data_IF_195908802783
#
_entry.id   IF_195908802783
#
_cell.length_a   1.000
_cell.length_b   1.000
_cell.length_c   1.000
_cell.angle_alpha   90.00
_cell.angle_beta   90.00
_cell.angle_gamma   90.00
#
_symmetry.space_group_name_H-M   'P 1'
#
loop_
_entity.id
_entity.type
_entity.pdbx_description
1 polymer ?
#
# COMPACT_ATOMS: atom_id res chain seq x y z
N UNK A 1 -5.92 4.45 -5.23
CA UNK A 1 -6.20 4.75 -3.80
C UNK A 1 -5.89 5.63 -3.03
N UNK A 2 -6.38 4.97 -2.19
CA UNK A 2 -6.76 6.82 -1.04
C UNK A 2 -5.84 6.59 0.26
N UNK A 3 -5.31 7.75 0.82
CA UNK A 3 -4.41 7.46 1.77
C UNK A 3 -4.85 8.57 2.99
N UNK A 4 -4.83 8.29 3.94
CA UNK A 4 -5.17 9.00 5.37
C UNK A 4 -3.87 10.54 5.83
N UNK A 5 -2.83 9.65 6.18
CA UNK A 5 -1.96 9.94 6.35
C UNK A 5 -0.62 9.40 6.02
N UNK A 6 0.37 10.46 5.82
CA UNK A 6 2.18 9.62 5.95
C UNK A 6 3.05 10.10 6.59
N UNK A 7 3.51 9.50 7.35
CA UNK A 7 4.56 9.41 8.12
C UNK A 7 6.19 9.19 8.06
N UNK A 8 7.08 10.29 7.30
CA UNK A 8 8.33 9.75 6.42
C UNK A 8 9.29 9.73 7.82
N UNK A 9 9.17 9.72 9.09
CA UNK A 9 9.82 8.96 9.92
C UNK A 9 9.13 8.42 11.18
N UNK A 10 9.04 7.32 11.08
CA UNK A 10 8.04 6.50 11.99
C UNK A 10 8.94 5.45 12.59
N UNK A 11 8.79 5.36 14.15
CA UNK A 11 9.64 4.29 14.66
C UNK A 11 8.04 3.50 15.82
N UNK A 12 7.41 3.49 16.00
CA UNK A 12 5.78 3.15 16.02
C UNK A 12 5.36 1.82 15.68
N UNK A 13 5.28 1.89 13.90
CA UNK A 13 4.69 1.11 12.87
C UNK A 13 5.49 -0.01 12.34
N UNK A 14 6.48 -0.25 13.35
CA UNK A 14 7.68 -1.57 12.95
C UNK A 14 8.95 -1.55 13.38
N UNK A 15 9.89 -1.97 13.40
CA UNK A 15 11.19 -1.94 13.98
C UNK A 15 11.91 -1.03 12.91
N UNK A 16 12.42 -0.81 13.76
CA UNK A 16 13.55 0.69 12.93
C UNK A 16 13.13 1.58 12.78
N UNK A 17 13.49 2.93 12.34
CA UNK A 17 12.64 3.95 11.77
C UNK A 17 12.53 3.53 10.19
N UNK A 18 11.16 4.07 10.10
CA UNK A 18 10.21 3.43 8.50
C UNK A 18 10.13 4.85 7.86
N UNK A 19 9.33 4.88 6.87
CA UNK A 19 8.41 5.44 6.29
C UNK A 19 7.10 4.66 6.49
N UNK A 20 5.61 5.09 7.27
CA UNK A 20 4.27 4.78 7.18
C UNK A 20 3.41 5.44 6.57
N UNK A 21 2.74 4.74 5.60
CA UNK A 21 1.69 5.12 4.68
C UNK A 21 0.02 4.66 5.67
N UNK A 22 -0.81 5.05 5.97
CA UNK A 22 -1.71 5.02 6.13
C UNK A 22 -2.74 4.48 5.22
N UNK A 23 -2.94 3.41 4.76
CA UNK A 23 -4.26 3.87 3.39
C UNK A 23 -5.73 3.28 4.29
N UNK A 24 -6.19 4.17 3.13
CA UNK A 24 -7.90 3.98 3.03
C UNK A 24 -8.65 2.34 2.57
N UNK A 25 -9.54 2.06 2.71
CA UNK A 25 -10.46 0.59 2.54
C UNK A 25 -10.51 0.15 3.61
N UNK A 26 -10.70 -0.75 4.23
CA UNK A 26 -11.06 -1.76 5.23
C UNK A 26 -12.34 -2.64 5.42
N UNK A 27 -12.82 -3.80 4.97
CA UNK A 27 -13.57 -4.62 5.06
C UNK A 27 -13.95 -5.42 6.28
N UNK A 28 -13.02 -5.42 7.27
CA UNK A 28 -13.15 -5.87 8.42
C UNK A 28 -13.90 -5.59 9.53
N UNK A 29 -14.42 -3.83 9.07
CA UNK A 29 -14.63 -3.21 10.29
C UNK A 29 -14.56 -3.61 11.62
N UNK A 30 -13.70 -3.72 12.15
CA UNK A 30 -13.49 -4.50 13.77
C UNK A 30 -13.91 -3.50 14.65
N UNK A 31 -14.68 -4.54 15.68
CA UNK A 31 -14.83 -3.69 17.07
C UNK A 31 -13.79 -3.02 17.71
N UNK A 32 -14.25 -1.95 18.10
CA UNK A 32 -12.80 -1.29 18.81
C UNK A 32 -11.93 -0.73 18.02
N UNK A 33 -11.85 -1.01 16.51
CA UNK A 33 -10.59 -0.93 15.18
C UNK A 33 -10.85 0.72 15.95
N UNK A 34 -9.35 1.25 16.17
CA UNK A 34 -8.65 2.39 15.57
C UNK A 34 -8.80 3.68 14.79
N UNK A 35 -8.81 2.94 14.02
CA UNK A 35 -8.21 3.26 12.38
C UNK A 35 -10.03 3.86 11.65
N UNK A 36 -11.42 3.56 12.53
CA UNK A 36 -12.40 3.88 11.36
C UNK A 36 -12.45 5.09 10.52
N UNK A 37 -11.98 5.72 10.82
CA UNK A 37 -11.73 6.71 9.53
C UNK A 37 -11.46 6.26 7.99
N UNK A 38 -10.64 5.14 8.18
CA UNK A 38 -10.19 4.65 7.32
C UNK A 38 -10.89 3.81 6.23
N UNK A 39 -12.53 2.72 6.90
CA UNK A 39 -12.54 2.18 6.50
C UNK A 39 -13.29 1.79 4.88
N UNK A 40 -13.63 3.24 4.67
CA UNK A 40 -14.50 3.61 3.22
C UNK A 40 -12.90 4.03 1.97
N UNK A 41 -12.99 3.29 0.78
CA UNK A 41 -12.29 3.51 0.35
C UNK A 41 -11.49 4.41 -0.54
N UNK A 42 -12.52 5.35 -0.84
CA UNK A 42 -12.39 6.31 -0.66
C UNK A 42 -12.27 7.69 0.09
N UNK A 43 -12.10 7.15 1.40
CA UNK A 43 -11.82 8.14 2.36
C UNK A 43 -10.48 8.41 2.35
N UNK A 44 -9.99 9.58 3.17
CA UNK A 44 -8.35 10.34 3.18
C UNK A 44 -8.69 11.67 1.64
N UNK A 45 -7.63 11.26 1.06
CA UNK A 45 -7.06 11.71 0.16
C UNK A 45 -6.34 10.74 -1.38
N UNK A 46 -6.56 11.18 -2.67
CA UNK A 46 -6.07 10.17 -3.57
C UNK A 46 -4.35 10.06 -3.23
N UNK A 47 -3.64 8.85 -3.86
CA UNK A 47 -2.56 8.70 -3.35
C UNK A 47 -1.81 9.00 -5.22
N UNK A 48 -1.21 9.59 -5.49
CA UNK A 48 -0.54 10.77 -6.52
C UNK A 48 0.66 10.02 -6.72
N UNK A 49 1.11 10.73 -8.27
CA UNK A 49 2.48 10.53 -8.61
C UNK A 49 3.14 11.09 -7.22
N UNK A 50 3.28 12.24 -7.15
CA UNK A 50 4.29 13.01 -6.36
C UNK A 50 4.46 12.32 -5.53
N UNK A 51 3.68 12.10 -4.44
CA UNK A 51 3.25 11.15 -3.01
C UNK A 51 4.22 9.99 -3.29
N UNK A 52 4.17 9.29 -3.99
CA UNK A 52 5.01 7.90 -4.76
C UNK A 52 6.49 8.46 -4.72
N UNK A 53 6.32 10.01 -5.51
CA UNK A 53 8.03 10.07 -5.83
C UNK A 53 8.73 10.92 -4.53
N UNK A 54 7.90 10.81 -3.34
CA UNK A 54 8.35 12.01 -1.99
C UNK A 54 8.57 10.30 -1.27
N UNK A 55 7.67 9.48 -1.25
CA UNK A 55 7.81 8.40 -0.87
C UNK A 55 9.49 7.70 -0.62
N UNK A 56 9.31 7.74 -2.25
CA UNK A 56 10.84 6.90 -3.05
C UNK A 56 12.19 7.78 -2.59
N UNK A 57 12.26 9.35 -2.29
CA UNK A 57 13.02 10.35 -1.98
C UNK A 57 13.30 10.16 -0.69
N UNK A 58 12.08 10.29 0.11
CA UNK A 58 12.49 9.77 1.94
C UNK A 58 13.28 8.43 2.18
N UNK A 59 12.99 7.24 1.30
CA UNK A 59 13.46 6.08 1.47
C UNK A 59 15.07 5.89 1.29
N UNK A 60 15.29 6.95 -0.07
CA UNK A 60 16.60 7.44 -0.55
C UNK A 60 17.23 8.08 0.37
N UNK A 61 16.75 8.59 1.48
CA UNK A 61 17.85 10.26 1.80
C UNK A 61 18.05 9.25 2.81
N UNK A 62 19.32 9.89 2.73
CA UNK A 62 20.85 9.13 3.08
C UNK A 62 21.24 9.55 4.44
N UNK A 63 20.67 10.69 4.92
CA UNK A 63 20.72 11.52 6.41
C UNK A 63 19.38 11.01 7.25
N UNK A 64 18.98 10.27 6.89
CA UNK A 64 17.78 9.67 7.97
C UNK A 64 18.07 8.05 7.29
N UNK A 65 18.91 7.21 7.83
CA UNK A 65 18.19 6.15 7.45
C UNK A 65 16.81 5.39 8.28
N UNK A 66 16.03 4.97 7.01
CA UNK A 66 15.11 4.22 6.81
C UNK A 66 15.36 2.86 6.66
N UNK A 67 14.30 1.51 7.01
CA UNK A 67 15.40 0.74 7.25
C UNK A 67 13.74 0.05 5.65
N UNK A 68 12.78 0.72 5.74
CA UNK A 68 11.65 0.81 4.59
C UNK A 68 10.48 1.18 4.91
N UNK A 69 9.44 0.77 4.36
CA UNK A 69 8.10 1.31 4.35
C UNK A 69 7.10 0.27 4.95
N UNK A 70 6.56 1.15 5.91
CA UNK A 70 5.10 0.29 6.45
C UNK A 70 3.34 0.93 6.07
N UNK A 71 2.94 -0.16 5.65
CA UNK A 71 1.80 0.05 4.80
C UNK A 71 0.66 -0.16 6.72
N UNK A 72 -0.19 0.61 6.93
CA UNK A 72 -1.16 0.72 7.93
C UNK A 72 -2.07 1.56 7.55
N UNK A 73 -3.04 1.63 8.56
CA UNK A 73 -4.87 2.08 8.65
C UNK A 73 -5.26 1.40 8.31
N UNK A 74 -5.90 1.47 7.23
CA UNK A 74 -7.32 0.33 6.41
C UNK A 74 -6.57 -1.02 6.31
N UNK A 75 -6.61 -2.10 5.52
CA UNK A 75 -6.49 -3.23 4.65
C UNK A 75 -5.31 -3.06 3.39
N UNK A 76 -4.09 -2.96 3.59
CA UNK A 76 -3.13 -2.56 2.19
C UNK A 76 -3.56 -3.98 1.52
N UNK A 77 -4.00 -5.09 1.88
CA UNK A 77 -4.50 -5.95 0.84
C UNK A 77 -5.84 -6.24 0.22
N UNK A 78 -6.49 -5.36 0.62
CA UNK A 78 -7.95 -5.30 0.13
C UNK A 78 -8.72 -5.73 -1.22
N UNK A 79 -9.57 -6.26 -0.95
CA UNK A 79 -9.37 -7.62 -2.55
C UNK A 79 -9.61 -6.13 -3.78
N UNK A 80 -9.83 -5.47 -3.81
CA UNK A 80 -9.85 -4.13 -5.02
C UNK A 80 -8.61 -3.67 -5.42
N UNK A 81 -7.30 -3.44 -4.10
CA UNK A 81 -6.45 -3.25 -4.60
C UNK A 81 -5.57 -4.69 -5.03
N UNK A 82 -5.83 -5.39 -4.96
CA UNK A 82 -4.92 -6.71 -4.96
C UNK A 82 -5.12 -7.13 -6.74
N UNK A 83 -6.38 -6.43 -7.35
CA UNK A 83 -6.38 -6.57 -8.81
C UNK A 83 -5.68 -5.92 -9.57
N UNK A 84 -5.12 -4.55 -9.38
CA UNK A 84 -4.53 -3.92 -9.91
C UNK A 84 -5.24 -3.07 -10.56
N UNK A 85 -5.93 -2.55 -9.60
CA UNK A 85 -6.80 -1.08 -10.48
C UNK A 85 -7.84 -1.39 -11.47
N UNK A 86 -9.24 -1.62 -11.31
CA UNK A 86 -10.31 -1.44 -12.11
C UNK A 86 -11.00 -0.49 -11.87
N UNK A 87 -11.32 0.50 -12.31
CA UNK A 87 -11.88 1.38 -12.76
C UNK A 87 -13.36 1.00 -13.62
N UNK A 88 -12.96 -0.43 -14.16
CA UNK A 88 -13.47 -0.87 -14.86
C UNK A 88 -13.91 -2.65 -14.31
N UNK A 89 -15.21 -2.75 -13.92
CA UNK A 89 -15.79 -4.01 -13.77
C UNK A 89 -15.68 -5.32 -15.00
N UNK A 90 -14.57 -5.66 -15.10
CA UNK A 90 -14.54 -7.09 -16.19
C UNK A 90 -14.43 -8.17 -15.29
N UNK A 91 -15.49 -8.92 -15.01
CA UNK A 91 -15.63 -10.15 -14.42
C UNK A 91 -15.02 -11.02 -16.09
N UNK A 92 -13.82 -11.41 -15.78
CA UNK A 92 -12.99 -12.61 -16.30
C UNK A 92 -13.61 -13.74 -16.42
N UNK A 93 -14.81 -14.22 -16.37
CA UNK A 93 -15.61 -15.72 -16.73
C UNK A 93 -15.06 -16.18 -18.32
N UNK A 94 -13.82 -16.48 -18.46
CA UNK A 94 -13.53 -17.66 -19.49
C UNK A 94 -12.27 -17.22 -20.05
N UNK A 95 -11.49 -18.60 -20.38
CA UNK A 95 -10.62 -18.96 -20.29
C UNK A 95 -9.55 -18.58 -21.42
N UNK A 96 -8.44 -17.84 -22.03
CA UNK A 96 -7.09 -17.94 -22.75
C UNK A 96 -6.35 -18.85 -22.35
N UNK A 97 -5.36 -19.62 -22.86
CA UNK A 97 -4.32 -20.72 -22.82
C UNK A 97 -3.30 -19.38 -23.02
N UNK A 98 -2.30 -19.46 -22.27
CA UNK A 98 -0.85 -19.46 -22.17
C UNK A 98 -0.16 -17.70 -22.79
N UNK A 99 -0.51 -17.01 -21.40
CA UNK A 99 0.46 -16.16 -21.32
C UNK A 99 1.10 -16.32 -20.04
N UNK A 100 2.30 -16.48 -20.25
CA UNK A 100 3.19 -16.74 -18.88
C UNK A 100 3.53 -15.05 -18.07
N UNK A 101 3.05 -15.36 -16.71
CA UNK A 101 3.55 -14.51 -16.10
C UNK A 101 4.84 -14.71 -15.58
N UNK A 102 5.67 -13.74 -15.66
CA UNK A 102 6.95 -14.15 -15.02
C UNK A 102 7.37 -13.44 -14.45
N UNK A 103 6.62 -13.95 -12.96
CA UNK A 103 6.98 -14.27 -11.72
C UNK A 103 8.53 -13.80 -11.40
N UNK A 104 8.31 -12.88 -10.01
CA UNK A 104 9.39 -12.57 -9.23
C UNK A 104 10.05 -13.89 -8.71
N UNK A 105 10.99 -14.20 -9.42
CA UNK A 105 12.29 -15.26 -9.20
C UNK A 105 13.52 -14.47 -9.61
N UNK A 106 14.06 -14.12 -8.34
CA UNK A 106 15.08 -13.91 -8.58
C UNK A 106 15.99 -12.61 -8.00
N UNK A 107 16.10 -12.55 -6.66
CA UNK A 107 16.84 -11.74 -5.40
C UNK A 107 17.13 -12.61 -4.56
N UNK A 108 17.32 -13.62 -4.68
CA UNK A 108 19.03 -14.33 -3.58
C UNK A 108 19.77 -14.97 -4.43
N UNK A 109 20.38 -13.78 -4.44
CA UNK A 109 22.62 -13.88 -4.61
C UNK A 109 22.97 -12.95 -4.50
N UNK A 110 23.64 -12.27 -3.18
CA UNK A 110 24.98 -11.29 -3.52
C UNK A 110 24.96 -11.25 -2.37
#
# INVERSE_FOLDING_TARGET
MNFHQYYPVDIVNGPGTRCTLFVSGCVHECPGCYNKSTWRLNSGQPFTKEMEDKIIADLNDTRIHRQGISLSGGDPLHPQKRTGYPGTGTTHSRGVPGERYLGVDRLQAR
#
